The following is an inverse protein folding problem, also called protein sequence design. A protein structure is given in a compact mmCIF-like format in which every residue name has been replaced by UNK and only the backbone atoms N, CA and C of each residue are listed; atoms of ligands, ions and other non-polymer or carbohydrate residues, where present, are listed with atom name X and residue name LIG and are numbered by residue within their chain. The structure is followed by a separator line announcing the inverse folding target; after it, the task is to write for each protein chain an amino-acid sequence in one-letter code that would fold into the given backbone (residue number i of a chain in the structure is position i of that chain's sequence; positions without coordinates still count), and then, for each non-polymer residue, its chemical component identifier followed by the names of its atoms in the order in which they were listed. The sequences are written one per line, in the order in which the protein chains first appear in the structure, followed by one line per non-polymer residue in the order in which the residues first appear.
data_IF_250134189780
#
_entry.id   IF_250134189780
#
_cell.length_a   1.000
_cell.length_b   1.000
_cell.length_c   1.000
_cell.angle_alpha   90.00
_cell.angle_beta   90.00
_cell.angle_gamma   90.00
#
_symmetry.space_group_name_H-M   'P 1'
#
loop_
_entity.id
_entity.type
_entity.pdbx_description
1 polymer ?
#
# COMPACT_ATOMS: atom_id res chain seq x y z
N UNK A 1 17.43 -17.62 9.57
CA UNK A 1 16.63 -17.43 9.33
C UNK A 1 16.61 -16.41 9.10
N UNK A 2 16.01 -16.49 8.84
CA UNK A 2 15.30 -16.25 8.18
C UNK A 2 14.52 -15.13 9.08
N UNK A 3 14.42 -14.16 8.44
CA UNK A 3 13.64 -13.19 8.88
C UNK A 3 12.34 -12.99 8.31
N UNK A 4 11.25 -13.56 9.00
CA UNK A 4 9.57 -13.45 8.29
C UNK A 4 9.55 -11.85 8.18
N UNK A 5 9.93 -10.83 8.68
CA UNK A 5 9.42 -9.60 8.49
C UNK A 5 8.86 -8.96 7.47
N UNK A 6 8.10 -8.53 7.12
CA UNK A 6 7.50 -7.98 5.56
C UNK A 6 8.80 -6.90 5.01
N UNK A 7 9.03 -7.21 3.83
CA UNK A 7 9.45 -6.48 3.20
C UNK A 7 9.45 -4.62 3.65
N UNK A 8 10.73 -3.83 3.33
CA UNK A 8 10.62 -2.64 3.73
C UNK A 8 9.95 -1.65 2.58
N UNK A 9 9.26 -0.77 3.30
CA UNK A 9 8.69 -0.14 1.64
C UNK A 9 9.50 1.02 1.40
N UNK A 10 9.62 0.86 -0.04
CA UNK A 10 10.50 2.57 -0.33
C UNK A 10 9.80 4.00 0.04
N UNK A 11 10.05 5.01 0.01
CA UNK A 11 9.51 6.20 0.10
C UNK A 11 8.18 6.53 -0.94
N UNK A 12 8.42 6.01 -1.83
CA UNK A 12 7.01 5.96 -3.02
C UNK A 12 6.41 4.84 -2.63
N UNK A 13 6.81 3.91 -2.29
CA UNK A 13 5.69 2.86 -1.68
C UNK A 13 5.14 3.34 -0.81
N UNK A 14 5.81 3.61 0.47
CA UNK A 14 4.85 4.47 1.50
C UNK A 14 4.10 5.46 1.08
N UNK A 15 4.62 6.59 0.90
CA UNK A 15 3.86 7.36 0.07
C UNK A 15 2.66 7.26 -1.15
N UNK A 16 2.57 6.50 -1.45
CA UNK A 16 1.59 6.23 -2.07
C UNK A 16 0.41 5.32 -1.32
N UNK A 17 1.07 4.32 -0.01
CA UNK A 17 -0.46 4.07 0.61
C UNK A 17 -0.75 5.04 1.73
N UNK A 18 -0.34 5.82 1.85
CA UNK A 18 -0.56 7.08 2.83
C UNK A 18 -1.75 7.85 1.73
N UNK A 19 -1.38 8.52 0.46
CA UNK A 19 -2.65 8.77 -0.43
C UNK A 19 -3.63 7.92 -0.88
N UNK A 20 -3.01 6.82 -0.92
CA UNK A 20 -4.16 5.84 -1.01
C UNK A 20 -5.61 6.00 0.18
N UNK A 21 -5.36 6.17 1.33
CA UNK A 21 -5.79 6.59 2.58
C UNK A 21 -6.38 7.70 2.82
N UNK A 22 -5.52 8.82 1.79
CA UNK A 22 -6.08 10.34 2.16
C UNK A 22 -7.26 10.35 0.88
N UNK A 23 -6.75 9.90 -0.31
CA UNK A 23 -7.37 10.37 -1.83
C UNK A 23 -7.87 9.20 -2.13
N UNK A 24 -8.66 8.31 -1.71
CA UNK A 24 -8.45 6.91 -2.35
C UNK A 24 -8.95 6.97 -3.96
N UNK A 25 -10.03 7.86 -3.97
CA UNK A 25 -10.54 7.98 -5.29
C UNK A 25 -10.07 9.01 -6.37
N UNK A 26 -8.76 9.65 -5.82
CA UNK A 26 -8.10 10.36 -6.88
C UNK A 26 -6.83 10.01 -6.63
N UNK A 27 -6.23 9.51 -6.11
CA UNK A 27 -4.39 8.99 -6.45
C UNK A 27 -4.54 8.24 -7.46
N UNK A 28 -3.15 8.74 -8.22
CA UNK A 28 -2.52 7.98 -9.55
C UNK A 28 -0.94 7.74 -8.89
N UNK A 29 -0.95 6.34 -8.70
CA UNK A 29 -0.38 5.61 -8.42
C UNK A 29 0.02 4.93 -9.98
N UNK A 30 1.88 4.88 -9.99
CA UNK A 30 2.41 3.75 -10.98
C UNK A 30 1.76 2.95 -10.72
N UNK A 31 1.39 2.00 -11.93
CA UNK A 31 0.86 0.83 -11.68
C UNK A 31 2.35 -0.28 -11.39
N UNK A 32 3.45 -0.09 -11.61
CA UNK A 32 4.71 -1.04 -10.67
C UNK A 32 4.08 -0.75 -9.63
N UNK A 33 3.98 0.20 -8.78
CA UNK A 33 3.67 -0.01 -7.02
C UNK A 33 2.68 -0.73 -6.90
N UNK A 34 1.81 -0.42 -7.47
CA UNK A 34 0.08 -0.74 -7.17
C UNK A 34 0.55 -2.28 -7.06
N UNK A 35 1.06 -2.61 -8.67
CA UNK A 35 0.94 -4.00 -8.24
C UNK A 35 2.05 -5.05 -7.14
N UNK A 36 3.13 -4.31 -6.87
CA UNK A 36 3.58 -3.98 -5.51
C UNK A 36 2.95 -4.23 -4.13
N UNK A 37 2.06 -3.38 -4.16
CA UNK A 37 1.63 -2.92 -3.15
C UNK A 37 0.33 -4.22 -3.32
N UNK A 38 -0.37 -4.17 -3.65
CA UNK A 38 -1.19 -5.62 -4.09
C UNK A 38 -0.62 -7.12 -3.44
N UNK A 39 0.27 -7.31 -4.18
CA UNK A 39 0.91 -8.47 -3.96
C UNK A 39 1.59 -8.93 -2.21
N UNK A 40 1.75 -7.41 -1.95
CA UNK A 40 1.97 -7.77 -0.43
C UNK A 40 0.67 -7.30 0.98
N UNK A 41 -0.27 -7.27 -0.39
CA UNK A 41 -1.67 -7.44 1.02
C UNK A 41 -2.04 -5.90 1.35
N UNK A 42 -1.79 -5.18 1.02
CA UNK A 42 -1.45 -4.04 1.73
C UNK A 42 -2.42 -2.70 0.88
N UNK A 43 -3.17 -2.93 -0.48
CA UNK A 43 -4.08 -2.82 -1.30
C UNK A 43 -5.04 -3.40 -1.74
N UNK A 44 -6.20 -3.54 -2.53
CA UNK A 44 -6.72 -4.26 -3.33
C UNK A 44 -7.65 -3.51 -4.30
N UNK A 45 -7.86 -4.08 -4.81
CA UNK A 45 -8.82 -3.51 -6.43
C UNK A 45 -10.00 -3.93 -5.97
N UNK A 46 -11.13 -2.83 -5.89
CA UNK A 46 -12.38 -3.20 -6.06
C UNK A 46 -13.11 -2.22 -7.04
N UNK A 47 -14.40 -2.49 -7.52
CA UNK A 47 -15.07 -1.86 -8.41
C UNK A 47 -15.02 0.26 -8.28
N UNK A 48 -14.67 0.13 -8.66
CA UNK A 48 -14.02 1.64 -8.70
C UNK A 48 -13.14 2.57 -8.24
N UNK A 49 -11.93 1.86 -8.06
CA UNK A 49 -10.60 2.22 -7.48
C UNK A 49 -10.05 0.94 -6.63
N UNK A 50 -9.34 1.90 -5.61
CA UNK A 50 -8.29 0.76 -4.67
C UNK A 50 -8.86 1.26 -3.47
N UNK A 51 -8.60 0.14 -2.61
CA UNK A 51 -8.75 0.50 -1.26
C UNK A 51 -7.63 -0.32 -0.16
N UNK A 52 -7.31 0.26 0.88
CA UNK A 52 -6.46 -0.07 1.70
C UNK A 52 -6.84 -1.32 2.55
N UNK A 53 -5.97 -2.62 2.51
CA UNK A 53 -6.77 -3.43 3.27
C UNK A 53 -6.09 -3.43 4.78
N UNK A 54 -6.66 -3.81 6.07
CA UNK A 54 -5.94 -3.96 6.90
C UNK A 54 -4.89 -4.01 7.28
N UNK A 55 -3.87 -4.55 6.63
CA UNK A 55 -2.82 -5.07 6.52
C UNK A 55 -2.10 -3.68 6.02
N UNK A 56 -2.53 -3.15 4.89
CA UNK A 56 -2.13 -1.80 4.68
C UNK A 56 -2.11 -0.96 5.85
N UNK A 57 -3.47 -0.48 6.47
CA UNK A 57 -3.35 0.13 7.63
C UNK A 57 -2.74 0.29 8.81
N UNK A 58 -2.13 -1.18 8.41
CA UNK A 58 -1.27 -1.51 10.09
C UNK A 58 -0.13 -0.83 9.74
N UNK A 59 0.33 -1.19 8.80
CA UNK A 59 2.00 -0.85 7.76
C UNK A 59 1.85 0.80 8.12
N UNK A 60 1.09 1.76 7.68
CA UNK A 60 0.57 2.95 7.28
C UNK A 60 1.41 3.28 9.31
N UNK A 61 0.30 2.79 10.33
CA UNK A 61 0.52 2.72 11.31
C UNK A 61 1.85 2.59 12.04
N UNK A 62 2.41 1.22 11.45
CA UNK A 62 3.68 1.40 11.49
C UNK A 62 4.73 2.06 11.58
N UNK A 63 4.71 2.11 10.01
CA UNK A 63 5.50 3.30 9.44
C UNK A 63 6.07 4.86 10.20
N UNK A 64 5.30 5.25 11.08
CA UNK A 64 5.59 6.21 11.30
C UNK A 64 6.74 7.37 11.97
#
# INVERSE_FOLDING_TARGET
MDQILPPKLSDAESGALRQIKTHPATSSIPFRIQTRLVDLGYIKEVLGGIVLTDNGLRRIAMDR
#
